data_IF_306264320582
#
_entry.id   IF_306264320582
#
_cell.length_a   1.000
_cell.length_b   1.000
_cell.length_c   1.000
_cell.angle_alpha   90.00
_cell.angle_beta   90.00
_cell.angle_gamma   90.00
#
_symmetry.space_group_name_H-M   'P 1'
#
loop_
_entity.id
_entity.type
_entity.pdbx_description
1 polymer ?
#
# COMPACT_ATOMS: atom_id res chain seq x y z
N UNK A 1 -3.78 9.34 9.63
CA UNK A 1 -2.15 8.81 9.29
C UNK A 1 -2.26 10.18 8.55
N UNK A 2 -3.07 11.18 7.51
CA UNK A 2 -2.80 12.53 7.26
C UNK A 2 -2.16 12.77 8.02
N UNK A 3 -2.52 13.01 9.74
CA UNK A 3 -2.15 14.58 10.12
C UNK A 3 -0.83 14.18 10.60
N UNK A 4 0.21 13.23 10.52
CA UNK A 4 1.06 12.99 10.92
C UNK A 4 2.03 12.49 9.57
N UNK A 5 1.30 12.31 8.45
CA UNK A 5 2.32 11.99 7.05
C UNK A 5 2.50 13.50 6.32
N UNK A 6 1.43 14.55 6.98
CA UNK A 6 1.42 16.00 6.47
C UNK A 6 0.84 15.27 4.78
N UNK A 7 -0.39 16.31 4.75
CA UNK A 7 -1.37 16.31 3.52
C UNK A 7 -0.85 16.03 2.31
N UNK A 8 0.26 16.60 2.11
CA UNK A 8 0.76 16.72 0.77
C UNK A 8 1.50 15.39 0.28
N UNK A 9 2.13 15.15 1.17
CA UNK A 9 3.13 13.30 1.15
C UNK A 9 1.72 12.32 1.21
N UNK A 10 0.32 12.81 1.80
CA UNK A 10 -0.74 11.50 1.85
C UNK A 10 -0.93 11.59 0.48
N UNK A 11 -1.51 12.50 -0.26
CA UNK A 11 -2.23 13.03 -1.36
C UNK A 11 -1.28 12.36 -2.45
N UNK A 12 0.27 12.25 -2.45
CA UNK A 12 0.85 12.34 -3.35
C UNK A 12 1.15 10.76 -3.56
N UNK A 13 1.71 10.25 -2.64
CA UNK A 13 1.62 8.90 -2.31
C UNK A 13 -0.10 7.86 -2.53
N UNK A 14 -1.20 8.27 -1.29
CA UNK A 14 -1.78 7.72 -1.87
C UNK A 14 -2.94 7.81 -2.93
N UNK A 15 -3.12 8.85 -3.54
CA UNK A 15 -4.08 9.37 -4.58
C UNK A 15 -4.44 8.47 -5.77
N UNK A 16 -3.13 8.00 -6.14
CA UNK A 16 -2.87 7.13 -7.08
C UNK A 16 -3.04 5.68 -6.85
N UNK A 17 -2.64 5.03 -5.60
CA UNK A 17 -2.79 3.82 -5.47
C UNK A 17 -3.79 2.92 -5.41
N UNK A 18 -3.68 1.75 -5.67
CA UNK A 18 -4.97 0.57 -5.63
C UNK A 18 -4.21 -0.62 -5.06
N UNK A 19 -5.20 -0.87 -4.19
CA UNK A 19 -4.86 -1.80 -3.19
C UNK A 19 -6.34 -3.21 -3.90
N UNK A 20 -5.49 -4.26 -4.43
CA UNK A 20 -6.29 -5.11 -4.92
C UNK A 20 -6.48 -6.46 -4.31
N UNK A 21 -6.29 -7.55 -5.17
CA UNK A 21 -5.96 -9.00 -4.30
C UNK A 21 -5.66 -9.53 -3.06
N UNK A 22 -6.07 -10.15 -2.19
CA UNK A 22 -5.48 -11.09 -1.66
C UNK A 22 -5.28 -12.16 -2.05
N UNK A 23 -3.76 -12.72 -2.15
CA UNK A 23 -3.74 -13.96 -2.29
C UNK A 23 -2.90 -14.55 -0.97
N UNK A 24 -3.30 -16.04 -0.33
CA UNK A 24 -2.84 -15.90 0.90
C UNK A 24 -3.39 -15.04 2.27
N UNK A 25 -2.00 -14.17 2.94
CA UNK A 25 -1.40 -13.58 3.73
C UNK A 25 -1.17 -12.16 3.47
N UNK A 26 -1.13 -12.13 1.65
CA UNK A 26 -0.25 -10.74 0.85
C UNK A 26 -1.09 -10.19 0.38
N UNK A 27 -1.28 -9.00 0.69
CA UNK A 27 -1.95 -7.72 -0.22
C UNK A 27 -0.96 -7.48 -1.29
N UNK A 28 -1.77 -7.27 -2.27
CA UNK A 28 -1.12 -6.43 -3.67
C UNK A 28 -1.45 -5.40 -3.46
N UNK A 29 -0.12 -3.98 -3.35
CA UNK A 29 -0.83 -2.37 -3.43
C UNK A 29 -0.06 -2.13 -4.92
N UNK A 30 -0.96 -1.24 -5.50
CA UNK A 30 0.26 -0.70 -6.85
C UNK A 30 -0.06 0.50 -6.96
N UNK A 31 1.26 1.35 -6.43
CA UNK A 31 1.45 2.61 -6.54
C UNK A 31 1.96 3.68 -7.88
N UNK A 32 2.26 4.48 -7.60
CA UNK A 32 1.73 5.64 -9.35
C UNK A 32 3.22 5.46 -9.95
N UNK A 33 4.58 4.99 -9.35
CA UNK A 33 5.48 5.00 -9.86
C UNK A 33 6.71 4.08 -9.10
N UNK A 34 7.87 4.19 -9.41
CA UNK A 34 8.97 3.39 -8.48
C UNK A 34 9.40 3.96 -7.61
N UNK A 35 9.25 5.38 -7.25
CA UNK A 35 10.02 6.22 -5.96
C UNK A 35 8.49 5.88 -5.08
N UNK A 36 7.33 5.91 -5.66
CA UNK A 36 6.29 5.94 -4.74
C UNK A 36 5.92 4.41 -4.13
N UNK A 37 6.00 3.85 -5.19
CA UNK A 37 6.13 2.31 -4.08
C UNK A 37 7.13 2.10 -3.00
N UNK A 38 8.61 2.23 -3.48
CA UNK A 38 9.50 1.96 -2.55
C UNK A 38 9.29 2.83 -1.38
N UNK A 39 8.92 3.77 -1.26
CA UNK A 39 8.31 5.08 -0.29
C UNK A 39 7.42 4.49 0.76
N UNK A 40 6.55 3.54 -0.07
CA UNK A 40 5.07 3.26 0.29
C UNK A 40 5.42 1.48 1.12
N UNK A 41 6.03 0.69 0.45
CA UNK A 41 7.03 -0.20 1.26
C UNK A 41 7.65 0.13 2.03
N UNK A 42 8.65 1.18 2.29
CA UNK A 42 9.69 1.26 3.43
C UNK A 42 8.85 1.65 4.47
N UNK A 43 8.00 2.68 4.25
CA UNK A 43 7.54 3.75 5.68
C UNK A 43 6.13 2.92 5.88
N UNK A 44 5.25 2.40 4.80
CA UNK A 44 3.67 2.45 5.13
C UNK A 44 3.93 0.91 5.06
N UNK A 45 4.27 -0.05 4.69
CA UNK A 45 3.96 -1.71 4.36
C UNK A 45 3.09 -2.32 5.43
N UNK A 46 3.96 -1.69 6.95
CA UNK A 46 3.50 -2.32 8.38
C UNK A 46 2.44 -1.84 8.43
N UNK A 47 2.46 -0.37 8.58
CA UNK A 47 1.08 0.62 8.92
C UNK A 47 -0.14 -0.26 7.77
N UNK A 48 -0.18 -0.28 6.88
CA UNK A 48 -1.02 -0.90 6.04
C UNK A 48 -1.79 -2.02 6.34
N UNK A 49 -0.52 -3.20 6.28
CA UNK A 49 -0.44 -4.50 6.95
C UNK A 49 -1.80 -5.07 7.41
N UNK A 50 -1.48 -3.84 9.12
CA UNK A 50 -1.88 -4.22 10.58
C UNK A 50 -3.60 -3.31 9.89
N UNK A 51 -3.91 -2.44 8.98
CA UNK A 51 -5.37 -1.46 8.78
C UNK A 51 -5.93 -2.64 8.07
N UNK A 52 -5.44 -3.51 7.12
CA UNK A 52 -5.73 -4.65 6.38
C UNK A 52 -6.38 -5.86 7.17
N UNK A 53 -5.61 -6.15 7.94
CA UNK A 53 -5.92 -7.39 8.69
C UNK A 53 -7.36 -7.24 9.36
N UNK A 54 -7.11 -5.95 10.34
CA UNK A 54 -8.50 -4.70 10.67
C UNK A 54 -9.68 -5.05 9.73
N UNK A 55 -9.61 -4.57 9.10
CA UNK A 55 -10.60 -4.50 8.17
C UNK A 55 -11.11 -6.13 7.62
N UNK A 56 -10.42 -6.30 7.56
CA UNK A 56 -10.70 -8.19 6.78
C UNK A 56 -10.66 -9.06 7.67
N UNK A 57 -10.85 -9.07 8.69
CA UNK A 57 -10.41 -9.97 10.24
C UNK A 57 -9.48 -11.08 9.92
N UNK A 58 -8.59 -10.98 9.53
CA UNK A 58 -7.59 -11.96 9.12
C UNK A 58 -6.41 -11.32 8.99
N UNK A 59 -5.66 -12.49 9.56
CA UNK A 59 -4.22 -11.73 9.57
C UNK A 59 -3.57 -11.58 7.84
N UNK A 60 -2.85 -10.24 7.75
CA UNK A 60 -2.03 -10.36 6.34
C UNK A 60 -0.76 -9.50 6.70
N UNK A 61 0.14 -10.80 6.07
CA UNK A 61 1.89 -10.26 7.01
C UNK A 61 2.10 -9.75 6.29
N UNK A 62 2.05 -9.62 4.84
CA UNK A 62 2.92 -9.00 3.57
C UNK A 62 2.31 -8.48 2.97
N UNK A 63 2.69 -7.01 2.88
CA UNK A 63 2.03 -6.01 1.57
C UNK A 63 3.28 -5.59 0.91
N UNK A 64 2.89 -6.51 -0.04
CA UNK A 64 3.40 -6.34 -1.72
C UNK A 64 2.99 -4.95 -2.42
N UNK A 65 4.15 -3.75 -2.66
CA UNK A 65 3.94 -2.87 -3.36
C UNK A 65 4.68 -2.65 -4.62
N UNK A 66 4.24 -2.38 -5.62
CA UNK A 66 4.45 -2.23 -6.87
C UNK A 66 4.13 -1.32 -7.88
N UNK A 67 4.99 -0.52 -8.50
CA UNK A 67 4.26 0.28 -9.85
C UNK A 67 3.73 0.14 -10.29
N UNK A 68 2.50 0.69 -11.09
CA UNK A 68 1.37 0.09 -11.87
C UNK A 68 1.88 0.41 -13.14
N UNK A 69 3.18 0.06 -13.71
CA UNK A 69 3.37 0.08 -14.60
C UNK A 69 3.33 -1.57 -14.46
N UNK A 70 3.66 -2.39 -13.44
CA UNK A 70 3.67 -3.91 -13.62
C UNK A 70 2.09 -4.66 -13.34
N UNK A 71 1.09 -3.84 -13.46
CA UNK A 71 -0.13 -3.85 -13.21
C UNK A 71 -0.84 -5.25 -14.43
N UNK A 72 -0.49 -6.11 -14.42
CA UNK A 72 -1.13 -6.83 -15.58
C UNK A 72 -2.52 -7.44 -15.59
N UNK A 73 -2.84 -6.51 -16.57
CA UNK A 73 -4.41 -5.84 -17.06
C UNK A 73 -5.25 -7.42 -17.72
#
# INVERSE_FOLDING_TARGET
MALIVGADRFDRLFRAVRFDEVDGDILYVYAQDEDAAAEMEDEFALHISIIASKILGREINLVLVLPRHLLKI
#
